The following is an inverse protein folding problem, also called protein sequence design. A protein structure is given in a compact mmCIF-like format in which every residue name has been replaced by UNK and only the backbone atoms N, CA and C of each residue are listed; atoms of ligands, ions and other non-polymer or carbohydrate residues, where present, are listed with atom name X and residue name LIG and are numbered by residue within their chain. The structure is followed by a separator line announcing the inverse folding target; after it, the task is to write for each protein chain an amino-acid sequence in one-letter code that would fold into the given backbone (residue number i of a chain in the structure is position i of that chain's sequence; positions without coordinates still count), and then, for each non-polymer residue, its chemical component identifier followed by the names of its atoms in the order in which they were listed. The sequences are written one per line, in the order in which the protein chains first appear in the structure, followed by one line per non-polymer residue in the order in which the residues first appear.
data_IF_588908644879
#
_entry.id   IF_588908644879
#
_cell.length_a   1.000
_cell.length_b   1.000
_cell.length_c   1.000
_cell.angle_alpha   90.00
_cell.angle_beta   90.00
_cell.angle_gamma   90.00
#
_symmetry.space_group_name_H-M   'P 1'
#
loop_
_entity.id
_entity.type
_entity.pdbx_description
1 polymer ?
#
# COMPACT_ATOMS: atom_id res chain seq x y z
N UNK A 1 20.43 -6.87 18.95
CA UNK A 1 20.24 -8.32 18.86
C UNK A 1 19.36 -7.98 16.99
N UNK A 2 19.66 -9.04 16.22
CA UNK A 2 18.68 -8.50 14.96
C UNK A 2 17.98 -9.71 14.82
N UNK A 3 17.16 -10.56 15.64
CA UNK A 3 16.30 -11.46 15.48
C UNK A 3 15.60 -11.36 14.48
N UNK A 4 15.11 -10.00 13.88
CA UNK A 4 14.00 -10.07 12.57
C UNK A 4 14.58 -10.17 11.91
N UNK A 5 15.89 -10.67 11.68
CA UNK A 5 16.36 -10.97 10.68
C UNK A 5 16.94 -12.43 10.31
N UNK A 6 15.91 -13.03 11.53
CA UNK A 6 16.85 -14.34 11.98
C UNK A 6 16.07 -15.25 10.73
N UNK A 7 17.06 -16.52 10.38
CA UNK A 7 16.85 -17.65 9.08
C UNK A 7 17.70 -18.45 9.22
N UNK A 8 17.69 -19.46 8.62
CA UNK A 8 18.38 -20.40 8.75
C UNK A 8 19.99 -20.41 8.46
N UNK A 9 20.13 -19.19 7.69
CA UNK A 9 21.99 -19.16 7.55
C UNK A 9 22.32 -18.51 8.74
N UNK A 10 22.02 -17.52 9.70
CA UNK A 10 22.29 -16.54 10.48
C UNK A 10 21.47 -17.20 12.42
N UNK A 11 21.28 -18.15 11.59
CA UNK A 11 20.89 -19.15 13.50
C UNK A 11 21.41 -19.30 14.56
N UNK A 12 22.46 -19.88 14.44
CA UNK A 12 23.79 -20.08 15.16
C UNK A 12 24.64 -18.90 15.77
N UNK A 13 24.19 -17.75 15.02
CA UNK A 13 25.14 -16.82 15.42
C UNK A 13 23.90 -15.98 16.51
N UNK A 14 22.65 -16.08 15.96
CA UNK A 14 22.14 -15.05 16.67
C UNK A 14 21.35 -15.77 17.99
N UNK A 15 21.07 -17.46 17.75
CA UNK A 15 21.19 -18.04 19.08
C UNK A 15 22.54 -18.08 20.40
N UNK A 16 23.48 -17.78 19.61
CA UNK A 16 24.09 -17.89 20.72
C UNK A 16 23.92 -16.10 21.61
N UNK A 17 23.95 -14.95 20.62
CA UNK A 17 23.60 -13.57 21.39
C UNK A 17 22.38 -14.21 21.97
N UNK A 18 21.45 -14.72 21.87
CA UNK A 18 20.22 -14.44 22.40
C UNK A 18 20.06 -15.03 23.64
N UNK A 19 20.84 -16.46 23.90
CA UNK A 19 21.16 -16.71 25.35
C UNK A 19 22.11 -16.04 25.55
N UNK A 20 22.85 -15.36 25.22
CA UNK A 20 23.89 -14.40 26.27
C UNK A 20 23.09 -12.99 26.80
N UNK A 21 21.79 -12.82 26.32
CA UNK A 21 20.73 -11.84 26.55
C UNK A 21 20.38 -11.68 27.57
N UNK A 22 20.06 -10.37 28.26
CA UNK A 22 19.44 -10.51 29.81
C UNK A 22 17.96 -10.72 29.55
N UNK A 23 16.98 -11.56 30.68
CA UNK A 23 15.82 -11.57 30.22
C UNK A 23 14.73 -10.60 30.18
N UNK A 24 15.63 -9.15 29.98
CA UNK A 24 14.33 -8.52 30.13
C UNK A 24 14.01 -7.62 28.81
N UNK A 25 15.17 -8.26 28.28
CA UNK A 25 15.66 -8.17 26.44
C UNK A 25 15.02 -8.69 26.02
N UNK A 26 15.04 -10.37 25.89
CA UNK A 26 14.46 -11.49 25.40
C UNK A 26 13.32 -11.49 25.73
N UNK A 27 12.38 -10.89 26.67
CA UNK A 27 11.15 -10.99 27.29
C UNK A 27 10.60 -9.76 25.78
N UNK A 28 11.55 -8.40 25.87
CA UNK A 28 11.16 -7.57 25.03
C UNK A 28 10.91 -7.87 23.81
N UNK A 29 11.79 -8.54 23.00
CA UNK A 29 12.51 -9.10 21.51
C UNK A 29 11.23 -9.69 21.41
N UNK A 30 10.72 -10.71 22.17
CA UNK A 30 10.01 -12.45 22.39
C UNK A 30 8.83 -11.63 21.81
N UNK A 31 8.76 -10.29 22.57
CA UNK A 31 6.74 -10.08 22.10
C UNK A 31 6.81 -9.21 21.00
N UNK A 32 7.89 -8.70 20.46
CA UNK A 32 7.93 -7.77 19.22
C UNK A 32 7.73 -8.59 18.23
N UNK A 33 8.55 -10.06 18.38
CA UNK A 33 8.91 -10.84 17.04
C UNK A 33 7.21 -12.16 17.20
N UNK A 34 6.75 -11.94 18.34
CA UNK A 34 5.44 -12.87 18.55
C UNK A 34 4.46 -11.86 17.64
N UNK A 35 4.62 -10.96 18.42
CA UNK A 35 3.49 -9.66 17.97
C UNK A 35 3.46 -9.28 16.63
N UNK A 36 4.30 -9.00 15.72
CA UNK A 36 4.64 -8.48 14.35
C UNK A 36 5.71 -9.68 13.41
N UNK A 37 5.52 -10.77 13.67
CA UNK A 37 6.16 -11.74 12.87
C UNK A 37 5.82 -12.95 12.92
N UNK A 38 4.53 -12.68 12.25
CA UNK A 38 3.84 -14.61 12.55
C UNK A 38 4.41 -15.84 11.98
N UNK A 39 5.22 -14.92 10.21
CA UNK A 39 5.79 -15.75 9.19
C UNK A 39 6.98 -16.50 10.09
N UNK A 40 7.61 -16.05 10.92
CA UNK A 40 9.00 -16.21 11.86
C UNK A 40 8.33 -17.56 12.61
N UNK A 41 7.16 -17.87 12.54
CA UNK A 41 6.49 -18.38 14.35
C UNK A 41 7.55 -20.41 13.82
N UNK A 42 8.31 -20.55 13.00
CA UNK A 42 8.72 -22.00 13.09
C UNK A 42 10.14 -21.88 13.76
N UNK A 43 10.71 -21.13 13.43
CA UNK A 43 12.12 -21.05 13.29
C UNK A 43 12.13 -20.00 14.68
N UNK A 44 11.54 -19.26 15.07
CA UNK A 44 11.21 -18.51 16.52
C UNK A 44 11.29 -19.67 17.71
N UNK A 45 9.92 -20.23 16.92
CA UNK A 45 9.77 -21.63 18.13
C UNK A 45 10.41 -22.15 18.42
N UNK A 46 11.42 -22.39 17.32
CA UNK A 46 12.68 -23.15 17.78
C UNK A 46 13.69 -22.83 18.31
N UNK A 47 13.93 -21.11 18.50
CA UNK A 47 14.33 -20.48 19.09
C UNK A 47 14.45 -20.74 20.56
N UNK A 48 13.28 -20.39 21.29
CA UNK A 48 12.79 -20.68 22.37
C UNK A 48 12.48 -22.08 23.11
N UNK A 49 12.67 -22.69 22.32
CA UNK A 49 12.89 -24.31 22.48
C UNK A 49 13.94 -24.82 22.98
N UNK A 50 14.73 -24.19 21.91
CA UNK A 50 16.37 -24.59 21.98
C UNK A 50 17.37 -23.94 23.15
N UNK A 51 16.69 -22.77 23.74
CA UNK A 51 16.82 -21.96 24.73
C UNK A 51 16.80 -22.37 26.00
N UNK A 52 15.93 -23.48 26.21
CA UNK A 52 15.72 -23.64 27.07
C UNK A 52 14.74 -22.90 28.12
N UNK A 53 14.10 -21.83 27.32
CA UNK A 53 13.31 -21.05 28.02
C UNK A 53 11.78 -21.62 28.59
N UNK A 54 11.49 -22.83 28.10
CA UNK A 54 10.37 -23.26 27.84
C UNK A 54 10.38 -24.32 29.37
N UNK A 55 11.91 -25.08 29.53
CA UNK A 55 11.95 -26.04 30.86
C UNK A 55 12.23 -25.39 31.90
N UNK A 56 13.06 -24.39 31.58
CA UNK A 56 13.17 -23.57 33.11
C UNK A 56 12.52 -22.26 33.61
N UNK A 57 11.63 -21.39 32.78
CA UNK A 57 10.76 -20.38 32.49
C UNK A 57 9.63 -21.17 32.52
N UNK A 58 8.61 -21.58 32.12
CA UNK A 58 7.76 -21.66 31.49
C UNK A 58 6.76 -20.33 31.76
N UNK A 59 6.62 -20.36 32.89
CA UNK A 59 6.06 -18.69 33.17
C UNK A 59 6.02 -17.12 32.42
N UNK A 60 7.73 -17.37 32.17
CA UNK A 60 8.07 -16.50 31.59
C UNK A 60 7.00 -16.41 29.88
N UNK A 61 7.51 -17.45 29.62
CA UNK A 61 6.55 -17.70 27.94
C UNK A 61 5.47 -17.56 28.30
N UNK A 62 4.66 -17.83 29.17
CA UNK A 62 3.23 -17.65 29.67
C UNK A 62 2.73 -16.21 29.29
N UNK A 63 3.78 -15.46 30.32
CA UNK A 63 3.53 -13.98 30.62
C UNK A 63 3.66 -13.28 29.53
N UNK A 64 4.25 -14.00 28.72
CA UNK A 64 4.66 -12.66 27.12
C UNK A 64 3.63 -13.46 26.55
N UNK A 65 2.84 -14.48 25.89
CA UNK A 65 1.97 -14.79 25.67
C UNK A 65 0.69 -14.12 26.01
N UNK A 66 0.38 -14.36 27.34
CA UNK A 66 -0.85 -13.55 27.82
C UNK A 66 -1.08 -12.30 28.19
N UNK A 67 0.06 -11.67 28.15
CA UNK A 67 0.34 -9.90 27.95
C UNK A 67 -0.01 -9.68 26.14
N UNK A 68 -0.22 -10.21 25.33
CA UNK A 68 0.25 -10.13 24.00
C UNK A 68 -1.37 -10.37 23.88
N UNK A 69 -2.15 -11.15 24.53
CA UNK A 69 -3.64 -11.29 24.64
C UNK A 69 -4.16 -10.25 24.66
N UNK A 70 -3.66 -9.34 25.63
CA UNK A 70 -4.65 -7.60 25.88
C UNK A 70 -3.99 -6.57 24.61
N UNK A 71 -3.74 -7.17 23.67
CA UNK A 71 -3.37 -6.61 22.77
C UNK A 71 -5.08 -6.14 21.70
N UNK A 72 -4.88 -4.89 21.14
CA UNK A 72 -6.48 -4.69 20.49
C UNK A 72 -6.16 -4.70 19.02
N UNK A 73 -5.13 -5.08 19.02
CA UNK A 73 -4.93 -5.46 17.16
C UNK A 73 -5.33 -6.87 17.00
N UNK A 74 -6.56 -7.03 15.89
CA UNK A 74 -6.90 -8.68 15.41
C UNK A 74 -5.18 -9.50 15.12
N UNK A 75 -4.49 -8.95 14.90
CA UNK A 75 -3.38 -9.47 13.55
C UNK A 75 -2.57 -9.96 15.09
N UNK A 76 -1.84 -9.16 16.14
CA UNK A 76 -1.38 -9.68 16.97
C UNK A 76 -1.99 -10.53 17.88
N UNK A 77 -3.34 -10.66 18.13
CA UNK A 77 -3.83 -11.70 18.86
C UNK A 77 -3.79 -13.24 18.13
N UNK A 78 -4.30 -13.13 16.41
CA UNK A 78 -3.94 -14.62 15.90
C UNK A 78 -2.76 -14.68 15.42
N UNK A 79 -1.53 -13.80 16.06
CA UNK A 79 0.49 -14.17 15.74
C UNK A 79 0.40 -14.63 16.92
N UNK A 80 0.31 -14.55 18.33
CA UNK A 80 -0.05 -14.97 20.04
C UNK A 80 -0.81 -16.38 19.47
N UNK A 81 -1.48 -16.19 18.98
CA UNK A 81 -2.48 -18.00 18.91
C UNK A 81 -1.35 -18.97 18.08
N UNK A 82 -0.71 -18.67 17.10
CA UNK A 82 -0.25 -18.83 16.30
C UNK A 82 0.79 -19.66 17.08
N UNK A 83 1.46 -18.52 17.98
CA UNK A 83 3.10 -18.96 18.34
C UNK A 83 2.54 -20.13 19.68
N UNK A 84 1.71 -19.93 20.39
CA UNK A 84 1.10 -20.16 21.37
C UNK A 84 1.02 -21.79 21.00
N UNK A 85 -0.33 -21.81 19.81
CA UNK A 85 -0.08 -23.61 19.58
C UNK A 85 1.50 -24.58 19.31
N UNK A 86 2.18 -23.60 18.71
CA UNK A 86 3.19 -23.85 18.11
C UNK A 86 4.03 -24.45 19.14
N UNK A 87 4.12 -23.85 20.21
CA UNK A 87 5.17 -24.14 21.47
C UNK A 87 4.10 -25.37 22.59
N UNK A 88 3.07 -25.33 21.83
CA UNK A 88 2.60 -26.79 22.36
C UNK A 88 1.31 -26.58 23.74
N UNK A 89 0.89 -24.67 23.70
CA UNK A 89 0.13 -24.70 24.93
C UNK A 89 -1.64 -25.11 24.39
N UNK A 90 -2.01 -25.34 25.48
CA UNK A 90 -3.58 -25.69 24.81
C UNK A 90 -4.41 -24.35 24.32
N UNK A 91 -4.55 -24.31 23.25
CA UNK A 91 -5.72 -23.32 22.91
C UNK A 91 -7.32 -23.56 22.18
N UNK A 92 -8.51 -23.00 23.17
CA UNK A 92 -9.53 -23.57 22.13
C UNK A 92 -9.80 -22.87 21.25
N UNK A 93 -9.10 -22.92 20.18
CA UNK A 93 -9.55 -22.31 18.31
C UNK A 93 -9.32 -22.98 17.65
N UNK A 94 -10.25 -23.74 16.65
CA UNK A 94 -10.19 -25.00 15.88
C UNK A 94 -9.27 -24.40 14.56
N UNK A 95 -9.64 -23.35 14.08
CA UNK A 95 -9.40 -22.47 12.94
C UNK A 95 -7.95 -22.14 12.36
N UNK A 96 -7.30 -22.26 13.73
CA UNK A 96 -5.65 -22.51 13.35
C UNK A 96 -4.94 -23.74 13.86
N UNK A 97 -5.54 -24.25 12.19
CA UNK A 97 -4.50 -25.45 12.63
C UNK A 97 -3.25 -25.64 12.26
N UNK A 98 -1.98 -25.66 12.94
CA UNK A 98 -0.49 -25.91 12.72
C UNK A 98 -0.72 -27.00 11.72
N UNK A 99 -0.50 -27.01 10.25
CA UNK A 99 -0.36 -28.31 9.70
C UNK A 99 1.16 -28.63 10.05
N UNK A 100 1.21 -30.12 10.70
CA UNK A 100 2.06 -30.94 11.09
C UNK A 100 2.99 -31.66 10.12
N UNK A 101 4.00 -31.15 9.67
CA UNK A 101 5.36 -31.81 9.01
C UNK A 101 6.14 -31.63 10.18
N UNK A 102 6.39 -30.79 11.10
CA UNK A 102 7.81 -30.31 12.05
C UNK A 102 6.99 -30.33 13.72
N UNK A 103 7.33 -31.02 14.40
CA UNK A 103 6.71 -31.67 15.78
C UNK A 103 6.43 -30.68 16.67
N UNK A 104 5.40 -31.19 17.36
CA UNK A 104 4.96 -30.13 18.36
C UNK A 104 6.34 -29.43 19.08
N UNK A 105 6.96 -28.55 19.31
CA UNK A 105 8.50 -28.45 20.15
C UNK A 105 8.15 -29.26 21.73
N UNK A 106 6.89 -28.87 22.12
CA UNK A 106 6.88 -29.64 23.20
C UNK A 106 5.30 -30.36 23.82
N UNK A 107 5.03 -31.00 24.14
CA UNK A 107 3.38 -31.81 24.90
C UNK A 107 3.40 -30.48 26.15
N UNK A 108 3.34 -29.42 26.24
CA UNK A 108 2.73 -28.61 27.50
C UNK A 108 1.33 -28.59 27.62
N UNK A 109 1.35 -28.89 29.24
CA UNK A 109 -0.11 -29.19 29.47
C UNK A 109 -0.75 -27.71 30.26
N UNK A 110 -0.27 -26.46 30.39
CA UNK A 110 -0.81 -24.85 30.53
C UNK A 110 -1.14 -24.83 29.44
N UNK A 111 -3.37 -24.29 29.49
CA UNK A 111 -4.01 -23.99 29.08
C UNK A 111 -4.04 -22.43 28.54
N UNK A 112 -3.70 -21.80 27.42
CA UNK A 112 -4.09 -20.28 27.82
C UNK A 112 -5.71 -20.26 27.21
N UNK A 113 -6.28 -19.48 28.38
CA UNK A 113 -8.16 -19.39 27.87
C UNK A 113 -8.07 -18.27 27.04
N UNK A 114 -8.70 -18.16 26.27
CA UNK A 114 -9.03 -16.98 25.19
C UNK A 114 -10.51 -16.56 25.25
N UNK A 115 -10.46 -15.32 26.08
CA UNK A 115 -11.84 -14.41 25.83
C UNK A 115 -12.97 -14.98 24.53
N UNK A 116 -14.27 -15.05 25.11
CA UNK A 116 -15.08 -15.25 23.62
C UNK A 116 -14.95 -14.11 22.57
N UNK A 117 -14.74 -13.05 23.59
CA UNK A 117 -14.59 -11.31 22.40
C UNK A 117 -13.44 -11.39 21.74
N UNK A 118 -12.27 -11.98 21.89
CA UNK A 118 -10.99 -12.38 21.03
C UNK A 118 -11.09 -13.14 20.58
N UNK A 119 -11.24 -14.51 21.06
CA UNK A 119 -11.99 -15.49 20.46
C UNK A 119 -12.80 -15.38 18.57
N UNK A 120 -14.00 -14.41 18.76
CA UNK A 120 -14.55 -14.52 17.95
C UNK A 120 -14.14 -13.35 17.00
N UNK A 121 -12.97 -12.22 17.04
CA UNK A 121 -12.84 -11.47 16.36
C UNK A 121 -11.30 -12.04 15.44
N UNK A 122 -10.82 -13.11 15.67
CA UNK A 122 -9.82 -13.61 15.37
C UNK A 122 -10.41 -15.02 14.36
N UNK A 123 -11.83 -15.47 14.92
CA UNK A 123 -12.39 -16.59 13.85
C UNK A 123 -13.25 -15.58 12.91
N UNK A 124 -13.72 -14.14 12.92
CA UNK A 124 -14.39 -13.27 11.93
C UNK A 124 -13.32 -12.93 11.05
N UNK A 125 -11.96 -12.63 11.06
CA UNK A 125 -10.58 -11.93 10.23
C UNK A 125 -10.31 -13.46 9.49
N UNK A 126 -10.33 -14.21 10.42
CA UNK A 126 -9.50 -15.61 9.64
C UNK A 126 -10.45 -16.24 8.65
N UNK A 127 -11.86 -15.85 8.73
CA UNK A 127 -12.91 -16.51 7.72
C UNK A 127 -13.41 -15.45 6.96
N UNK A 128 -12.73 -13.92 7.41
CA UNK A 128 -12.69 -12.84 6.20
C UNK A 128 -11.71 -12.97 5.18
N UNK A 129 -10.72 -13.75 5.48
CA UNK A 129 -9.34 -14.02 4.57
C UNK A 129 -9.87 -15.30 3.53
N UNK A 130 -10.33 -16.32 4.76
CA UNK A 130 -10.42 -17.65 3.68
C UNK A 130 -11.83 -17.44 2.78
N UNK A 131 -13.04 -16.72 3.20
CA UNK A 131 -13.67 -16.13 1.63
C UNK A 131 -12.97 -15.53 0.83
N UNK A 132 -12.42 -15.07 1.17
CA UNK A 132 -11.35 -13.77 -0.08
C UNK A 132 -10.71 -15.08 -0.91
N UNK A 133 -9.71 -15.65 -0.44
CA UNK A 133 -8.41 -16.84 -0.44
C UNK A 133 -9.75 -17.82 -1.71
N UNK A 134 -10.76 -18.43 -1.03
CA UNK A 134 -11.52 -19.22 -1.71
C UNK A 134 -12.35 -18.69 -3.00
N UNK A 135 -12.55 -17.59 -2.90
CA UNK A 135 -13.32 -16.53 -4.02
C UNK A 135 -12.17 -16.39 -5.26
N UNK A 136 -10.98 -15.57 -4.94
CA UNK A 136 -9.71 -15.56 -5.97
C UNK A 136 -9.03 -16.57 -6.47
N UNK A 137 -8.88 -17.54 -5.42
CA UNK A 137 -7.64 -18.79 -6.02
C UNK A 137 -8.10 -20.02 -5.49
N UNK A 138 -9.25 -20.09 -4.98
CA UNK A 138 -9.77 -21.53 -4.84
C UNK A 138 -8.98 -22.05 -3.51
N UNK A 139 -8.78 -21.78 -3.02
CA UNK A 139 -7.84 -21.67 -1.52
C UNK A 139 -8.71 -21.80 -0.20
N UNK A 140 -8.46 -22.79 0.52
CA UNK A 140 -9.56 -22.93 1.48
C UNK A 140 -8.43 -22.47 2.73
N UNK A 141 -7.09 -22.22 3.32
CA UNK A 141 -6.32 -22.17 4.16
C UNK A 141 -6.25 -20.68 4.28
N UNK A 142 -6.21 -20.18 5.30
CA UNK A 142 -6.65 -18.63 5.48
C UNK A 142 -4.90 -18.07 5.75
N UNK A 143 -4.09 -18.98 6.54
CA UNK A 143 -2.79 -18.55 7.05
C UNK A 143 -2.23 -18.17 6.12
N UNK A 144 -1.64 -18.64 5.64
CA UNK A 144 -0.33 -18.12 4.31
C UNK A 144 -0.89 -17.00 3.83
N UNK A 145 -2.12 -16.73 3.48
CA UNK A 145 -2.79 -14.93 3.03
C UNK A 145 -2.38 -14.31 4.19
N UNK A 146 -2.71 -14.68 5.58
CA UNK A 146 -2.62 -14.15 7.31
C UNK A 146 -0.92 -13.33 7.33
N UNK A 147 0.09 -14.52 7.09
CA UNK A 147 1.56 -14.39 6.77
C UNK A 147 1.51 -13.28 5.73
N UNK A 148 1.33 -13.47 4.78
CA UNK A 148 1.68 -11.78 3.65
C UNK A 148 0.70 -11.18 4.04
N UNK A 149 -0.24 -10.66 4.23
CA UNK A 149 -1.40 -9.57 5.28
C UNK A 149 -0.23 -8.88 6.26
N UNK A 150 0.15 -10.07 7.22
CA UNK A 150 1.08 -8.91 8.69
C UNK A 150 2.41 -8.83 7.86
N UNK A 151 3.32 -9.16 6.73
CA UNK A 151 4.44 -8.76 6.05
C UNK A 151 3.84 -7.44 5.39
N UNK A 152 2.86 -7.67 4.91
CA UNK A 152 2.73 -6.06 4.09
C UNK A 152 2.66 -5.09 5.16
N UNK A 153 1.92 -5.35 5.75
CA UNK A 153 1.68 -4.07 7.42
C UNK A 153 2.51 -3.65 8.03
N UNK A 154 3.65 -4.68 8.21
CA UNK A 154 4.63 -4.63 9.30
C UNK A 154 6.16 -3.73 8.71
N UNK A 155 6.21 -3.96 6.97
CA UNK A 155 7.20 -3.55 6.32
C UNK A 155 6.71 -2.22 5.72
N UNK A 156 5.89 -1.26 6.44
CA UNK A 156 5.79 -0.36 4.85
C UNK A 156 6.65 0.31 4.90
N UNK A 157 7.61 0.87 5.55
CA UNK A 157 8.88 1.71 5.36
C UNK A 157 9.98 0.91 4.52
N UNK A 158 9.84 -0.06 3.57
CA UNK A 158 10.61 -0.86 2.74
C UNK A 158 9.93 -2.04 2.07
N UNK A 159 9.60 -1.74 0.92
CA UNK A 159 9.41 -2.21 -0.55
C UNK A 159 9.87 -3.02 -0.84
N UNK A 160 10.92 -3.04 -0.96
CA UNK A 160 12.36 -4.01 -0.91
C UNK A 160 12.85 -5.51 -0.11
N UNK A 161 12.47 -4.70 1.39
CA UNK A 161 12.40 -6.22 1.93
C UNK A 161 11.15 -6.52 2.21
N UNK A 162 10.18 -5.56 2.11
CA UNK A 162 8.97 -6.60 2.66
C UNK A 162 8.66 -7.42 1.03
N UNK A 163 8.91 -7.26 -0.05
CA UNK A 163 8.99 -8.15 -1.34
C UNK A 163 10.17 -9.31 -0.94
N UNK A 164 11.22 -8.81 -0.26
CA UNK A 164 12.44 -10.21 -0.25
C UNK A 164 11.49 -11.35 0.57
N UNK A 165 10.79 -11.00 1.66
CA UNK A 165 10.39 -11.56 2.82
C UNK A 165 8.99 -12.78 2.41
N UNK A 166 8.53 -11.69 1.35
CA UNK A 166 6.80 -12.32 0.94
C UNK A 166 7.35 -12.99 -0.44
N UNK A 167 8.44 -12.75 -0.72
CA UNK A 167 8.77 -13.89 -1.80
C UNK A 167 9.56 -15.31 -1.12
N UNK A 168 10.11 -15.04 -0.66
CA UNK A 168 10.71 -16.43 0.63
C UNK A 168 9.89 -17.09 1.29
N UNK A 169 8.44 -16.87 1.24
CA UNK A 169 7.63 -16.81 2.55
C UNK A 169 6.52 -17.88 1.75
N UNK A 170 6.00 -17.11 0.48
CA UNK A 170 4.71 -17.68 -0.35
C UNK A 170 4.78 -17.45 -1.71
N UNK A 171 3.97 -18.22 -2.57
CA UNK A 171 3.72 -18.44 -4.09
C UNK A 171 3.26 -16.93 -4.20
N UNK A 172 3.61 -16.81 -5.44
CA UNK A 172 2.71 -15.06 -5.97
C UNK A 172 2.08 -14.82 -5.78
N UNK A 173 0.39 -16.13 -6.65
CA UNK A 173 -1.17 -15.67 -6.12
C UNK A 173 -1.34 -15.44 -4.71
N UNK A 174 -0.82 -15.81 -3.68
CA UNK A 174 -0.64 -15.87 -2.60
C UNK A 174 -0.90 -14.41 -2.23
N UNK A 175 0.47 -14.14 -2.54
CA UNK A 175 1.36 -12.78 -2.40
C UNK A 175 0.03 -11.28 -3.00
N UNK A 176 0.04 -11.85 -4.21
CA UNK A 176 -1.10 -10.71 -5.17
C UNK A 176 -2.08 -10.79 -4.43
N UNK A 177 -2.82 -12.10 -4.17
CA UNK A 177 -3.75 -11.87 -3.46
C UNK A 177 -4.14 -10.91 -1.92
N UNK A 178 -3.27 -11.02 -1.48
CA UNK A 178 -2.77 -10.49 -0.35
C UNK A 178 -3.13 -9.11 -0.37
N UNK A 179 -2.46 -9.03 -1.45
CA UNK A 179 -2.08 -6.96 -1.48
C UNK A 179 -3.63 -6.67 -2.12
N UNK A 180 -4.61 -7.25 -2.83
CA UNK A 180 -5.35 -7.14 -3.57
C UNK A 180 -6.66 -6.98 -2.34
N UNK A 181 -6.34 -8.17 -1.37
CA UNK A 181 -7.02 -8.10 -0.06
C UNK A 181 -7.11 -6.53 0.65
N UNK A 182 -5.62 -6.37 0.66
CA UNK A 182 -5.50 -4.97 1.53
C UNK A 182 -5.80 -3.92 0.71
N UNK A 183 -6.22 -3.53 -0.59
CA UNK A 183 -5.96 -2.62 -0.80
C UNK A 183 -7.68 -1.66 -0.79
N UNK A 184 -8.58 -1.87 -0.01
CA UNK A 184 -9.32 -0.96 0.95
C UNK A 184 -8.64 -0.20 1.90
N UNK A 185 -7.92 -0.64 2.66
CA UNK A 185 -7.38 -0.48 3.77
C UNK A 185 -5.61 0.25 3.57
N UNK A 186 -5.01 0.12 3.07
CA UNK A 186 -3.69 0.45 2.64
C UNK A 186 -3.22 1.46 1.79
N UNK A 187 -2.35 2.12 1.68
CA UNK A 187 -1.75 3.22 0.95
C UNK A 187 -1.49 2.47 -0.58
N UNK A 188 -2.24 3.14 -1.78
CA UNK A 188 -2.63 2.43 -3.00
C UNK A 188 -1.18 2.24 -3.73
N UNK A 189 -0.05 3.26 -3.42
CA UNK A 189 1.20 3.39 -4.13
C UNK A 189 2.29 2.89 -3.19
N UNK A 190 1.94 2.58 -1.88
CA UNK A 190 2.63 1.21 -1.24
C UNK A 190 2.33 0.13 -2.03
N UNK A 191 0.95 -0.28 -1.63
CA UNK A 191 0.87 -1.80 -2.34
C UNK A 191 0.29 -1.76 -4.00
N UNK A 192 0.89 -0.59 -4.87
CA UNK A 192 1.42 -1.11 -6.08
C UNK A 192 2.50 -1.23 -6.39
N UNK A 193 3.63 -0.54 -5.66
CA UNK A 193 5.15 -0.86 -5.59
C UNK A 193 4.96 -2.65 -5.34
N UNK A 194 4.39 -2.91 -4.75
CA UNK A 194 4.70 -4.43 -4.04
C UNK A 194 4.38 -4.88 -5.23
N UNK A 195 2.97 -4.80 -5.63
CA UNK A 195 2.37 -5.69 -6.58
C UNK A 195 3.18 -5.50 -8.02
N UNK A 196 3.68 -4.65 -8.72
CA UNK A 196 4.46 -4.51 -9.84
C UNK A 196 5.73 -5.46 -9.38
N UNK A 197 6.23 -5.20 -8.50
CA UNK A 197 7.80 -5.96 -8.19
C UNK A 197 7.28 -7.53 -7.59
N UNK A 198 6.73 -8.09 -7.43
CA UNK A 198 5.82 -9.55 -7.27
C UNK A 198 5.51 -10.25 -8.29
N UNK A 199 4.91 -9.28 -9.21
CA UNK A 199 4.08 -9.83 -10.24
C UNK A 199 5.27 -10.29 -11.86
N UNK A 200 5.24 -11.42 -11.90
CA UNK A 200 6.36 -12.08 -12.70
C UNK A 200 4.97 -12.80 -14.18
N UNK A 201 3.75 -13.10 -14.10
CA UNK A 201 2.77 -13.74 -15.00
C UNK A 201 1.62 -12.68 -14.68
N UNK A 202 1.13 -12.13 -15.65
CA UNK A 202 -0.30 -11.49 -15.81
C UNK A 202 -1.09 -12.25 -14.91
N UNK A 203 -2.25 -11.38 -14.32
CA UNK A 203 -3.54 -12.67 -13.91
C UNK A 203 -4.60 -11.23 -13.75
N UNK A 204 -5.17 -11.13 -15.16
CA UNK A 204 -6.43 -10.04 -14.88
C UNK A 204 -7.31 -10.54 -14.22
N UNK A 205 -7.85 -11.76 -13.73
CA UNK A 205 -8.74 -12.12 -12.39
C UNK A 205 -8.50 -11.32 -11.62
N UNK A 206 -7.24 -11.01 -10.85
CA UNK A 206 -7.57 -10.21 -9.81
C UNK A 206 -7.86 -8.89 -9.69
N UNK A 207 -7.64 -8.45 -10.79
CA UNK A 207 -8.51 -6.68 -11.17
C UNK A 207 -9.95 -6.93 -10.78
N UNK A 208 -10.63 -7.67 -10.84
CA UNK A 208 -11.88 -8.25 -10.64
C UNK A 208 -12.32 -7.70 -9.16
N UNK A 209 -11.69 -7.96 -8.47
CA UNK A 209 -11.56 -7.97 -6.91
C UNK A 209 -10.90 -6.84 -6.19
N UNK A 210 -10.43 -6.04 -7.15
CA UNK A 210 -9.27 -4.49 -6.60
C UNK A 210 -10.92 -3.59 -6.36
N UNK A 211 -10.72 -2.97 -4.90
CA UNK A 211 -11.27 -1.62 -5.32
C UNK A 211 -10.68 -0.82 -6.53
N UNK A 212 -12.01 -0.10 -7.29
CA UNK A 212 -11.86 0.69 -8.15
C UNK A 212 -10.58 2.06 -8.31
N UNK A 213 -10.24 2.44 -7.14
CA UNK A 213 -9.03 3.25 -7.05
C UNK A 213 -7.84 2.73 -6.67
N UNK A 214 -8.11 1.64 -6.49
CA UNK A 214 -6.24 1.35 -6.43
C UNK A 214 -6.45 0.38 -7.69
N UNK A 215 -7.24 0.01 -8.22
CA UNK A 215 -7.15 -1.00 -9.61
C UNK A 215 -6.95 0.39 -10.94
N UNK A 216 -7.35 1.44 -10.64
CA UNK A 216 -7.36 2.58 -11.78
C UNK A 216 -5.63 3.01 -11.88
N UNK A 217 -4.77 3.01 -10.35
CA UNK A 217 -4.02 3.56 -10.18
C UNK A 217 -2.72 2.46 -10.50
N UNK A 218 -2.90 1.46 -10.51
CA UNK A 218 -1.92 0.31 -10.80
C UNK A 218 -2.04 0.15 -12.23
N UNK A 219 -3.51 0.44 -13.06
CA UNK A 219 -3.39 0.28 -14.35
C UNK A 219 -2.77 1.39 -14.69
N UNK A 220 -2.83 2.42 -14.74
CA UNK A 220 -1.95 4.10 -15.09
C UNK A 220 -0.19 3.41 -14.72
N UNK A 221 0.24 2.73 -13.40
CA UNK A 221 1.01 2.44 -13.07
C UNK A 221 1.80 1.31 -14.15
N UNK A 222 1.00 0.44 -14.45
CA UNK A 222 1.31 -0.44 -15.67
C UNK A 222 1.72 -0.22 -16.71
N UNK A 223 0.87 0.87 -17.61
CA UNK A 223 0.93 1.39 -18.29
C UNK A 223 2.33 1.99 -18.86
N UNK A 224 2.64 2.85 -17.65
CA UNK A 224 3.53 3.84 -17.63
C UNK A 224 5.06 2.78 -18.05
N UNK A 225 4.86 1.37 -17.32
CA UNK A 225 5.70 0.58 -17.08
C UNK A 225 6.07 -0.74 -18.55
N UNK A 226 5.16 -0.22 -19.42
CA UNK A 226 4.48 -1.13 -20.59
C UNK A 226 4.40 -2.82 -20.07
N UNK A 227 3.20 -2.72 -18.85
CA UNK A 227 3.10 -3.85 -18.63
C UNK A 227 1.76 -4.28 -18.28
N UNK A 228 0.98 -3.30 -19.14
CA UNK A 228 -0.50 -3.50 -19.65
C UNK A 228 -0.95 -3.84 -20.29
N UNK A 229 -1.11 -5.39 -20.20
CA UNK A 229 -1.76 -6.30 -21.33
C UNK A 229 -3.12 -5.69 -22.01
N UNK A 230 -3.77 -6.48 -23.13
CA UNK A 230 -5.39 -6.46 -23.61
C UNK A 230 -6.69 -6.80 -23.14
N UNK A 231 -6.12 -7.95 -21.86
CA UNK A 231 -6.99 -8.26 -20.70
C UNK A 231 -7.32 -7.53 -20.03
N UNK A 232 -6.23 -6.36 -19.80
CA UNK A 232 -6.92 -4.92 -18.78
C UNK A 232 -7.70 -4.11 -19.72
N UNK A 233 -7.64 -3.85 -20.51
CA UNK A 233 -8.75 -2.72 -21.42
C UNK A 233 -10.11 -2.62 -20.70
N UNK A 234 -11.00 -3.93 -20.62
CA UNK A 234 -11.67 -4.35 -19.95
C UNK A 234 -12.18 -3.46 -18.68
N UNK A 235 -10.85 -2.95 -17.97
CA UNK A 235 -11.58 -2.57 -16.42
C UNK A 235 -11.39 -0.93 -17.02
N UNK A 236 -11.26 -0.10 -18.11
CA UNK A 236 -11.02 1.22 -18.67
C UNK A 236 -12.24 1.63 -18.81
N UNK A 237 -13.11 2.24 -18.25
CA UNK A 237 -14.57 2.86 -18.02
C UNK A 237 -13.77 4.85 -18.39
N UNK A 238 -14.60 5.49 -18.79
CA UNK A 238 -14.11 6.63 -18.77
C UNK A 238 -13.56 7.47 -17.88
N UNK A 239 -13.65 7.04 -16.48
CA UNK A 239 -13.61 7.25 -14.99
C UNK A 239 -12.27 7.33 -14.79
N UNK A 240 -11.98 5.91 -15.23
CA UNK A 240 -10.98 5.26 -14.88
C UNK A 240 -9.70 5.75 -15.84
N UNK A 241 -10.27 6.14 -17.00
CA UNK A 241 -8.79 6.96 -18.28
C UNK A 241 -8.77 8.34 -17.21
N UNK A 242 -9.71 9.21 -16.87
CA UNK A 242 -9.51 10.33 -16.67
C UNK A 242 -8.70 10.40 -15.44
N UNK A 243 -8.45 8.94 -14.45
CA UNK A 243 -7.75 8.53 -13.35
C UNK A 243 -6.27 8.89 -14.20
N UNK A 244 -6.31 7.82 -15.04
CA UNK A 244 -4.79 7.51 -15.33
C UNK A 244 -4.12 8.12 -16.14
N UNK A 245 -4.82 9.58 -16.98
CA UNK A 245 -4.35 10.20 -17.34
C UNK A 245 -3.98 11.57 -16.32
N UNK A 246 -4.18 11.46 -14.90
CA UNK A 246 -3.47 12.45 -14.08
C UNK A 246 -2.06 11.57 -14.07
N UNK A 247 -1.47 10.38 -14.26
CA UNK A 247 -0.59 10.29 -13.88
C UNK A 247 0.78 9.83 -15.24
N UNK A 248 -0.40 9.09 -16.59
CA UNK A 248 0.42 8.61 -17.63
C UNK A 248 0.65 10.26 -18.49
N UNK A 249 1.80 9.98 -19.20
CA UNK A 249 1.26 10.90 -20.55
C UNK A 249 0.25 11.12 -21.01
N UNK A 250 -0.60 12.01 -21.93
CA UNK A 250 -1.34 11.55 -22.87
C UNK A 250 -1.41 11.05 -24.45
N UNK A 251 -0.71 11.96 -24.37
CA UNK A 251 0.00 11.53 -25.69
C UNK A 251 0.92 10.30 -26.27
N UNK A 252 1.32 9.38 -25.15
CA UNK A 252 1.49 8.05 -24.94
C UNK A 252 0.09 7.15 -24.56
N UNK A 253 -0.78 7.29 -24.31
CA UNK A 253 -1.73 7.14 -24.18
C UNK A 253 -2.79 6.84 -24.74
N UNK A 254 -2.60 7.58 -25.52
CA UNK A 254 -3.48 7.74 -26.67
C UNK A 254 -3.31 6.71 -27.95
N UNK A 255 -1.39 7.11 -28.23
CA UNK A 255 -0.99 5.94 -29.17
C UNK A 255 -1.44 4.33 -28.48
N UNK A 256 -1.52 4.10 -27.17
CA UNK A 256 -1.99 2.90 -26.46
C UNK A 256 -3.59 2.76 -26.61
N UNK A 257 -4.73 3.63 -26.46
CA UNK A 257 -6.02 3.68 -26.51
C UNK A 257 -7.11 4.83 -27.61
N UNK A 258 -6.80 4.57 -29.15
CA UNK A 258 -6.75 5.96 -29.71
C UNK A 258 -8.75 6.10 -29.64
N UNK A 259 -9.02 5.17 -29.24
CA UNK A 259 -10.29 5.46 -28.68
C UNK A 259 -11.01 6.19 -27.78
N UNK A 260 -9.95 6.51 -26.96
CA UNK A 260 -10.23 7.79 -25.85
C UNK A 260 -9.39 9.02 -26.25
N UNK A 261 -9.15 8.83 -27.56
CA UNK A 261 -8.84 10.34 -27.86
C UNK A 261 -9.68 11.55 -28.06
N UNK A 262 -9.85 12.55 -27.42
CA UNK A 262 -10.95 13.59 -27.73
C UNK A 262 -9.88 14.38 -28.49
N UNK A 263 -10.65 14.66 -29.40
CA UNK A 263 -10.38 15.65 -30.88
C UNK A 263 -9.92 17.00 -30.10
N UNK A 264 -9.21 17.56 -29.17
CA UNK A 264 -9.31 18.66 -28.75
C UNK A 264 -7.90 19.51 -29.48
N UNK A 265 -8.06 20.18 -30.10
CA UNK A 265 -6.69 20.45 -31.09
C UNK A 265 -5.74 21.38 -30.20
N UNK A 266 -4.41 21.03 -30.07
CA UNK A 266 -3.32 21.32 -28.85
C UNK A 266 -3.19 22.80 -28.84
N UNK A 267 -3.09 22.87 -27.21
CA UNK A 267 -2.46 24.26 -27.07
C UNK A 267 -1.68 25.02 -27.56
N UNK A 268 -1.46 26.17 -28.67
CA UNK A 268 -0.70 26.99 -28.97
C UNK A 268 0.31 27.80 -28.21
N UNK A 269 1.30 27.48 -27.67
CA UNK A 269 2.23 28.53 -26.46
C UNK A 269 2.63 29.86 -27.59
N UNK A 270 2.75 30.72 -26.64
CA UNK A 270 3.14 31.90 -27.15
C UNK A 270 4.32 32.09 -26.46
N UNK A 271 5.14 32.40 -27.78
CA UNK A 271 6.76 32.76 -27.43
C UNK A 271 6.55 33.90 -26.43
N UNK A 272 7.52 33.84 -25.85
CA UNK A 272 7.78 35.41 -24.27
C UNK A 272 8.20 36.04 -25.36
N UNK A 273 8.99 36.48 -27.01
CA UNK A 273 9.31 37.51 -27.42
C UNK A 273 8.09 38.12 -28.48
N UNK A 274 7.20 36.83 -28.49
CA UNK A 274 5.69 37.54 -28.68
C UNK A 274 4.31 38.07 -27.54
N UNK A 275 4.68 38.17 -26.13
CA UNK A 275 3.77 38.06 -25.49
C UNK A 275 4.20 39.88 -25.45
N UNK A 276 2.99 40.11 -25.24
CA UNK A 276 3.07 41.56 -25.20
C UNK A 276 2.00 42.29 -23.96
N UNK A 277 2.19 42.61 -22.88
CA UNK A 277 1.06 43.13 -21.56
C UNK A 277 0.13 44.14 -22.70
N UNK A 278 -1.34 43.31 -22.83
CA UNK A 278 -2.15 44.14 -23.43
C UNK A 278 -3.08 45.04 -22.34
N UNK A 279 -3.44 46.21 -23.19
CA UNK A 279 -4.81 47.13 -22.17
C UNK A 279 -5.83 46.12 -22.03
N UNK A 280 -6.36 45.59 -22.65
CA UNK A 280 -7.42 44.81 -23.09
C UNK A 280 -6.95 43.50 -21.81
N UNK A 281 -7.62 43.54 -20.92
CA UNK A 281 -7.57 42.35 -20.03
C UNK A 281 -8.06 41.11 -20.25
N UNK A 282 -9.07 40.78 -21.09
CA UNK A 282 -9.02 39.62 -21.87
C UNK A 282 -8.35 38.59 -22.77
N UNK A 283 -8.00 39.88 -23.51
CA UNK A 283 -6.43 39.51 -24.70
C UNK A 283 -5.18 38.92 -23.44
N UNK A 284 -5.33 39.91 -22.45
CA UNK A 284 -4.17 39.88 -21.65
C UNK A 284 -3.74 38.56 -20.91
N UNK A 285 -4.93 38.10 -20.17
CA UNK A 285 -5.35 36.68 -19.72
C UNK A 285 -5.14 35.74 -20.47
N UNK A 286 -5.92 35.62 -21.74
CA UNK A 286 -5.80 34.66 -23.18
C UNK A 286 -4.31 34.39 -23.16
N UNK A 287 -3.62 36.00 -23.84
CA UNK A 287 -2.32 35.34 -23.72
C UNK A 287 -1.05 35.14 -22.98
N UNK A 288 -1.70 35.37 -21.74
CA UNK A 288 -0.88 35.04 -20.28
C UNK A 288 -1.00 33.46 -20.27
N UNK A 289 -2.54 33.05 -20.62
CA UNK A 289 -2.35 31.84 -20.26
C UNK A 289 -1.61 30.74 -21.83
N UNK A 290 -1.74 31.08 -22.58
CA UNK A 290 -1.05 31.00 -23.60
C UNK A 290 0.82 30.65 -23.45
N UNK A 291 1.11 31.81 -22.63
CA UNK A 291 2.64 32.09 -22.18
C UNK A 291 3.04 30.67 -21.59
N UNK A 292 1.91 30.74 -20.24
CA UNK A 292 2.58 29.57 -19.24
C UNK A 292 2.19 28.56 -19.81
N UNK A 293 1.89 28.24 -21.02
CA UNK A 293 1.93 26.70 -21.80
C UNK A 293 3.13 26.20 -22.08
N UNK A 294 4.07 25.08 -21.54
CA UNK A 294 3.59 23.96 -21.58
C UNK A 294 3.37 23.60 -20.12
N UNK A 295 4.13 24.14 -18.89
CA UNK A 295 4.10 23.22 -17.52
C UNK A 295 3.63 24.53 -16.27
N UNK A 296 3.76 23.24 -14.94
CA UNK A 296 3.38 23.89 -14.20
C UNK A 296 4.15 25.40 -13.79
N UNK A 297 5.75 24.93 -13.46
CA UNK A 297 6.77 25.66 -13.36
C UNK A 297 7.05 26.98 -13.94
N UNK A 298 6.63 26.81 -15.44
CA UNK A 298 6.22 27.90 -16.38
C UNK A 298 5.67 28.75 -16.16
N UNK A 299 4.33 28.40 -15.96
CA UNK A 299 2.98 29.40 -15.43
C UNK A 299 3.28 30.13 -14.49
N UNK A 300 3.52 29.53 -13.22
CA UNK A 300 3.80 30.16 -11.67
C UNK A 300 5.25 31.44 -12.42
N UNK A 301 6.16 30.90 -12.59
CA UNK A 301 7.42 31.72 -13.42
C UNK A 301 6.48 33.09 -13.69
N UNK A 302 5.95 33.05 -14.87
CA UNK A 302 5.35 34.22 -15.55
C UNK A 302 3.90 34.82 -14.58
N UNK A 303 3.37 33.94 -13.66
CA UNK A 303 2.82 34.49 -12.55
C UNK A 303 3.40 35.64 -11.80
N UNK A 304 4.59 34.69 -11.26
CA UNK A 304 5.54 35.84 -10.67
C UNK A 304 6.03 37.33 -11.00
N UNK A 305 6.35 37.32 -12.75
CA UNK A 305 6.78 38.16 -13.57
C UNK A 305 5.50 39.11 -13.68
N UNK A 306 4.43 38.95 -13.79
CA UNK A 306 3.55 39.52 -13.77
C UNK A 306 2.54 39.65 -12.88
N UNK A 307 2.94 39.55 -11.82
CA UNK A 307 2.08 39.37 -10.47
C UNK A 307 1.33 40.89 -10.26
N UNK A 308 1.86 41.90 -10.90
CA UNK A 308 1.20 43.06 -10.52
C UNK A 308 0.05 43.78 -10.91
N UNK A 309 -0.15 42.58 -12.79
CA UNK A 309 -1.39 42.96 -13.25
C UNK A 309 -2.25 41.72 -13.01
N UNK A 310 -2.24 40.90 -12.09
CA UNK A 310 -2.72 39.84 -11.34
C UNK A 310 -3.03 40.94 -10.26
N UNK A 311 -3.53 41.89 -9.61
CA UNK A 311 -4.70 42.41 -8.94
C UNK A 311 -6.43 42.19 -9.30
N UNK A 312 -6.83 41.54 -9.09
CA UNK A 312 -7.85 41.44 -9.80
C UNK A 312 -9.00 41.64 -9.11
N UNK A 313 -9.98 42.25 -9.68
CA UNK A 313 -11.76 42.49 -8.93
C UNK A 313 -12.37 41.21 -8.81
N UNK A 314 -13.07 40.47 -8.55
CA UNK A 314 -14.26 39.49 -8.82
C UNK A 314 -14.84 39.16 -10.39
N UNK A 315 -14.81 40.44 -11.12
CA UNK A 315 -15.27 40.03 -11.99
C UNK A 315 -14.03 39.62 -12.65
N UNK A 316 -12.98 40.70 -12.77
CA UNK A 316 -11.74 39.88 -13.41
C UNK A 316 -11.23 38.37 -13.51
N UNK A 317 -11.54 38.17 -11.85
CA UNK A 317 -11.04 36.82 -11.03
C UNK A 317 -11.96 35.85 -12.09
N UNK A 318 -13.73 36.18 -12.17
CA UNK A 318 -14.66 34.90 -13.13
C UNK A 318 -14.18 35.15 -14.42
N UNK A 319 -14.31 36.76 -15.19
CA UNK A 319 -13.48 36.43 -16.58
C UNK A 319 -12.17 35.40 -16.76
N UNK A 320 -10.76 35.70 -16.05
CA UNK A 320 -9.70 34.82 -15.82
C UNK A 320 -10.06 33.16 -15.57
N UNK A 321 -10.54 33.18 -15.18
CA UNK A 321 -11.05 31.57 -14.88
C UNK A 321 -12.38 31.40 -16.30
N UNK A 322 -13.17 31.85 -16.41
CA UNK A 322 -13.52 31.34 -17.94
C UNK A 322 -12.51 31.25 -18.93
N UNK A 323 -11.59 32.19 -19.20
CA UNK A 323 -10.55 31.86 -19.97
C UNK A 323 -9.68 30.21 -19.41
N UNK A 324 -9.28 30.83 -18.44
CA UNK A 324 -8.69 29.73 -18.13
C UNK A 324 -8.96 28.29 -18.15
N UNK A 325 -10.23 28.05 -17.95
CA UNK A 325 -11.15 26.78 -17.99
C UNK A 325 -11.13 26.15 -19.00
N UNK A 326 -11.15 27.45 -20.08
CA UNK A 326 -11.30 27.12 -21.56
C UNK A 326 -10.16 26.99 -22.61
N UNK A 327 -8.95 27.61 -21.92
CA UNK A 327 -7.37 27.29 -22.88
C UNK A 327 -7.43 25.39 -21.99
N UNK A 328 -7.50 25.38 -20.64
CA UNK A 328 -6.55 24.36 -19.77
C UNK A 328 -8.36 23.59 -19.63
N UNK A 329 -8.86 23.07 -20.20
CA UNK A 329 -10.13 22.08 -20.24
C UNK A 329 -10.02 20.99 -20.11
N UNK A 330 -8.84 20.32 -20.75
CA UNK A 330 -8.61 18.82 -20.79
C UNK A 330 -7.24 18.66 -19.66
N UNK A 331 -6.62 19.94 -19.22
CA UNK A 331 -5.44 19.71 -18.57
C UNK A 331 -5.87 19.58 -16.77
N UNK A 332 -6.87 18.68 -16.43
CA UNK A 332 -7.65 18.86 -15.22
C UNK A 332 -6.31 18.93 -14.28
N UNK A 333 -5.40 18.39 -14.31
CA UNK A 333 -4.24 18.13 -13.36
C UNK A 333 -3.36 19.62 -13.20
N UNK A 334 -3.06 20.21 -14.02
CA UNK A 334 -2.45 21.06 -14.32
C UNK A 334 -3.54 22.89 -13.81
N UNK A 335 -4.08 22.65 -14.42
CA UNK A 335 -5.52 23.22 -13.80
C UNK A 335 -5.76 23.98 -12.37
N UNK A 336 -6.15 22.43 -11.78
CA UNK A 336 -6.01 22.03 -10.06
C UNK A 336 -4.71 22.54 -9.62
N UNK A 337 -3.88 22.29 -9.95
CA UNK A 337 -2.63 22.61 -8.96
C UNK A 337 -2.23 24.05 -9.57
N UNK A 338 -2.16 24.87 -10.53
CA UNK A 338 -2.37 25.93 -10.78
C UNK A 338 -3.61 27.02 -9.94
N UNK A 339 -4.57 27.19 -10.20
CA UNK A 339 -5.71 26.97 -9.22
C UNK A 339 -5.49 27.26 -7.42
N UNK A 340 -5.04 25.96 -6.98
CA UNK A 340 -5.24 26.17 -6.21
C UNK A 340 -3.96 27.02 -5.43
N UNK A 341 -2.65 27.23 -6.28
CA UNK A 341 -1.58 27.96 -6.24
C UNK A 341 -1.72 29.45 -6.23
N UNK A 342 -2.70 29.79 -6.95
CA UNK A 342 -3.28 30.85 -7.05
C UNK A 342 -4.15 31.60 -6.12
N UNK A 343 -4.80 30.48 -5.12
CA UNK A 343 -5.40 30.28 -4.16
C UNK A 343 -4.59 31.13 -3.18
N UNK A 344 -3.55 30.42 -2.96
CA UNK A 344 -2.31 30.66 -1.58
C UNK A 344 -1.66 31.62 -1.80
N UNK A 345 -1.14 31.85 -3.82
CA UNK A 345 -0.81 33.60 -3.38
C UNK A 345 -1.88 34.75 -3.12
N UNK A 346 -2.99 34.68 -2.88
CA UNK A 346 -3.90 35.27 -2.76
C UNK A 346 -4.49 35.95 -3.79
N UNK A 347 -4.39 35.24 -5.19
CA UNK A 347 -4.68 35.91 -6.32
C UNK A 347 -5.89 35.71 -6.52
N UNK A 348 -6.74 34.73 -6.24
CA UNK A 348 -8.14 34.03 -6.29
C UNK A 348 -8.66 34.02 -4.72
N UNK A 349 -9.63 34.29 -4.54
CA UNK A 349 -10.50 34.23 -3.91
C UNK A 349 -11.14 32.36 -3.17
N UNK A 350 -11.61 32.35 -1.94
CA UNK A 350 -11.94 31.26 -1.70
C UNK A 350 -13.73 31.26 -1.63
N UNK A 351 -14.30 30.89 -2.92
CA UNK A 351 -15.65 30.36 -2.91
C UNK A 351 -16.04 29.15 -3.09
#
# INVERSE_FOLDING_TARGET
MNIVRLNESNYEEIFKEFNETEDSLKESILRDVIGYLPQKNEIISKLIVESELLETNSDFIKNILTGLLDSSTTEVLISTAIYAKRLGFKINLEEIEIISNQEKCTEMNPTINLEDSTKNSIVEYLEKIRRFAKEVNNDNDPLPYFYCIATIKNFKFSVPECVRELSEMALEDVILSSVVFLSDSEDPVYLTAIFLRTMKEDNPRLFEFMQKSFRDFLLAMMHENNLLQKSHRRFLDQQSVEIMLRFVNPENFYQSFPEYKQEHPPIKPIRKDGFVVSGDKKKFFQDFCLLGSPSVSHFLAYLEIHKKHFKLTEEEQKEFLEIFQKIFKNRKSFSRIILGKMKLFGILKEH
#
